data_IF_988600412230
#
_entry.id   IF_988600412230
#
_cell.length_a   1.000
_cell.length_b   1.000
_cell.length_c   1.000
_cell.angle_alpha   90.00
_cell.angle_beta   90.00
_cell.angle_gamma   90.00
#
_symmetry.space_group_name_H-M   'P 1'
#
loop_
_entity.id
_entity.type
_entity.pdbx_description
1 polymer ?
#
# COMPACT_ATOMS: atom_id res chain seq x y z
N UNK A 1 53.11 -31.01 2.05
CA UNK A 1 51.57 -30.50 1.70
C UNK A 1 51.72 -31.32 0.39
N UNK A 2 50.80 -32.25 0.26
CA UNK A 2 51.11 -32.80 -1.39
C UNK A 2 50.53 -31.83 -2.72
N UNK A 3 51.26 -32.42 -3.93
CA UNK A 3 50.60 -31.66 -5.18
C UNK A 3 48.94 -31.95 -5.06
N UNK A 4 48.51 -32.87 -4.97
CA UNK A 4 46.95 -33.71 -5.02
C UNK A 4 45.85 -33.06 -3.95
N UNK A 5 47.19 -32.59 -2.16
CA UNK A 5 45.97 -31.90 -1.52
C UNK A 5 46.33 -30.23 -1.74
N UNK A 6 47.01 -29.69 -2.44
CA UNK A 6 46.63 -28.09 -2.76
C UNK A 6 45.72 -27.94 -4.31
N UNK A 7 45.59 -28.92 -5.11
CA UNK A 7 45.03 -29.06 -6.26
C UNK A 7 43.19 -29.26 -5.76
N UNK A 8 43.28 -30.67 -4.89
CA UNK A 8 41.83 -30.45 -4.08
C UNK A 8 41.36 -29.19 -3.39
N UNK A 9 42.28 -28.47 -2.69
CA UNK A 9 42.26 -27.50 -2.31
C UNK A 9 41.22 -25.94 -3.15
N UNK A 10 42.12 -25.90 -4.62
CA UNK A 10 41.58 -25.11 -5.19
C UNK A 10 40.50 -25.52 -6.14
N UNK A 11 40.12 -26.78 -6.43
CA UNK A 11 38.49 -27.33 -6.72
C UNK A 11 37.62 -26.74 -5.67
N UNK A 12 37.99 -27.19 -4.61
CA UNK A 12 36.85 -26.71 -3.83
C UNK A 12 36.64 -25.01 -3.51
N UNK A 13 37.65 -24.87 -3.57
CA UNK A 13 37.57 -22.89 -3.47
C UNK A 13 36.37 -23.03 -4.78
N UNK A 14 37.03 -23.12 -5.74
CA UNK A 14 36.20 -22.53 -7.02
C UNK A 14 34.54 -23.10 -7.11
N UNK A 15 34.38 -24.20 -6.78
CA UNK A 15 32.89 -25.07 -6.30
C UNK A 15 31.86 -24.26 -5.24
N UNK A 16 33.36 -23.88 -4.13
CA UNK A 16 32.47 -22.73 -3.48
C UNK A 16 32.05 -21.53 -3.63
N UNK A 17 32.51 -20.86 -4.48
CA UNK A 17 32.41 -20.19 -5.14
C UNK A 17 31.32 -19.64 -6.35
N UNK A 18 31.70 -21.23 -7.15
CA UNK A 18 29.98 -21.52 -8.34
C UNK A 18 28.79 -21.71 -7.30
N UNK A 19 29.11 -22.24 -6.42
CA UNK A 19 27.78 -22.55 -5.41
C UNK A 19 27.03 -21.04 -4.73
N UNK A 20 27.46 -20.32 -4.38
CA UNK A 20 27.63 -19.17 -4.14
C UNK A 20 26.68 -18.01 -5.11
N UNK A 21 27.51 -18.35 -6.34
CA UNK A 21 27.09 -17.08 -7.38
C UNK A 21 26.07 -17.88 -7.93
N UNK A 22 25.60 -19.14 -7.61
CA UNK A 22 24.61 -19.63 -8.11
C UNK A 22 22.98 -19.41 -7.32
N UNK A 23 23.41 -19.54 -6.14
CA UNK A 23 22.89 -19.32 -4.62
C UNK A 23 21.89 -18.04 -4.82
N UNK A 24 22.66 -16.78 -5.34
CA UNK A 24 22.49 -15.74 -5.35
C UNK A 24 21.58 -15.03 -6.95
N UNK A 25 22.06 -16.14 -7.70
CA UNK A 25 20.70 -16.16 -8.94
C UNK A 25 19.55 -16.63 -8.68
N UNK A 26 19.62 -17.77 -7.80
CA UNK A 26 18.19 -18.24 -7.64
C UNK A 26 17.24 -17.56 -6.97
N UNK A 27 18.34 -16.67 -5.59
CA UNK A 27 17.81 -15.99 -4.72
C UNK A 27 17.03 -14.74 -5.35
N UNK A 28 17.66 -13.74 -6.28
CA UNK A 28 17.45 -12.87 -7.48
C UNK A 28 16.14 -13.46 -8.31
N UNK A 29 16.20 -14.68 -8.77
CA UNK A 29 15.41 -15.53 -9.96
C UNK A 29 13.38 -15.36 -8.95
N UNK A 30 14.02 -16.23 -7.46
CA UNK A 30 12.99 -16.03 -6.39
C UNK A 30 12.25 -14.99 -6.75
N UNK A 31 13.07 -13.94 -6.03
CA UNK A 31 12.58 -12.68 -5.46
C UNK A 31 11.54 -11.89 -6.84
N UNK A 32 12.46 -12.09 -8.56
CA UNK A 32 11.62 -11.46 -9.61
C UNK A 32 10.30 -12.34 -9.76
N UNK A 33 10.14 -13.72 -9.85
CA UNK A 33 9.16 -14.13 -9.56
C UNK A 33 8.11 -14.11 -8.74
N UNK A 34 8.50 -13.96 -7.65
CA UNK A 34 6.97 -12.95 -6.68
C UNK A 34 6.70 -11.94 -6.74
N UNK A 35 7.67 -11.28 -7.48
CA UNK A 35 7.34 -9.86 -7.55
C UNK A 35 6.06 -10.05 -8.88
N UNK A 36 6.33 -10.87 -9.89
CA UNK A 36 5.93 -11.22 -11.32
C UNK A 36 4.38 -11.40 -10.53
N UNK A 37 4.42 -12.72 -9.71
CA UNK A 37 3.49 -13.35 -9.03
C UNK A 37 2.43 -12.37 -8.36
N UNK A 38 2.62 -11.16 -8.14
CA UNK A 38 1.95 -9.99 -7.34
C UNK A 38 0.53 -10.28 -8.24
N UNK A 39 -0.10 -9.89 -7.40
CA UNK A 39 -1.65 -9.89 -7.66
C UNK A 39 -1.75 -8.67 -7.94
N UNK A 40 -0.98 -7.78 -7.37
CA UNK A 40 -1.66 -6.41 -6.85
C UNK A 40 -0.32 -5.75 -6.97
N UNK A 41 -0.08 -4.49 -8.07
CA UNK A 41 1.28 -3.22 -7.62
C UNK A 41 0.55 -1.85 -6.98
N UNK A 42 1.10 -1.42 -6.00
CA UNK A 42 0.85 -0.16 -5.19
C UNK A 42 1.91 0.46 -5.17
N UNK A 43 1.60 1.60 -5.69
CA UNK A 43 2.61 2.73 -5.28
C UNK A 43 2.07 4.46 -5.64
N UNK A 44 3.09 5.29 -5.21
CA UNK A 44 2.52 6.71 -5.45
C UNK A 44 2.60 7.06 -7.38
N UNK A 45 1.23 7.96 -7.39
CA UNK A 45 1.32 8.76 -8.75
C UNK A 45 2.35 9.57 -9.04
N UNK A 46 2.07 10.02 -10.44
CA UNK A 46 3.20 11.22 -11.02
C UNK A 46 2.30 12.53 -9.94
N UNK A 47 1.00 12.12 -9.98
CA UNK A 47 0.00 13.44 -9.28
C UNK A 47 0.34 13.49 -7.54
N UNK A 48 0.68 14.51 -7.38
CA UNK A 48 1.39 14.32 -5.59
C UNK A 48 0.19 14.17 -4.91
N UNK A 49 0.15 13.67 -3.81
CA UNK A 49 -0.27 12.73 -2.20
C UNK A 49 -1.34 12.07 -2.94
N UNK A 50 -1.18 10.86 -4.04
CA UNK A 50 -1.97 10.20 -4.90
C UNK A 50 -1.23 8.37 -5.03
N UNK A 51 -1.95 7.42 -4.64
CA UNK A 51 -1.78 6.14 -4.62
C UNK A 51 -2.51 5.76 -5.83
N UNK A 52 -1.26 5.23 -6.63
CA UNK A 52 -2.06 3.83 -7.46
C UNK A 52 -2.15 3.08 -7.32
N UNK A 53 -3.34 1.92 -7.40
CA UNK A 53 -3.71 0.38 -7.29
C UNK A 53 -3.96 -0.02 -8.65
N UNK A 54 -3.30 -1.35 -8.88
CA UNK A 54 -3.03 -1.70 -10.32
C UNK A 54 -3.35 -3.40 -9.83
N UNK A 55 -4.70 -4.16 -10.35
CA UNK A 55 -4.43 -5.50 -10.64
C UNK A 55 -4.13 -6.24 -12.04
N UNK A 56 -3.59 -6.86 -11.37
CA UNK A 56 -2.36 -7.88 -12.09
C UNK A 56 -3.22 -9.19 -11.99
N UNK A 57 -3.97 -9.33 -11.34
CA UNK A 57 -4.67 -10.86 -11.60
C UNK A 57 -5.65 -11.00 -12.51
N UNK A 58 -5.16 -12.59 -13.08
CA UNK A 58 -6.05 -12.78 -14.02
C UNK A 58 -7.19 -13.93 -13.79
N UNK A 59 -6.99 -14.19 -12.47
CA UNK A 59 -7.96 -15.29 -12.00
C UNK A 59 -9.38 -14.52 -11.19
N UNK A 60 -8.85 -13.02 -10.41
CA UNK A 60 -10.03 -12.97 -9.66
C UNK A 60 -9.56 -11.39 -9.13
N UNK A 61 -10.88 -10.75 -9.43
CA UNK A 61 -11.48 -9.46 -8.68
C UNK A 61 -10.44 -9.16 -7.58
N UNK A 62 -9.69 -7.99 -7.61
CA UNK A 62 -9.00 -7.69 -6.14
C UNK A 62 -9.56 -6.72 -5.55
N UNK A 63 -10.69 -7.25 -4.58
CA UNK A 63 -10.82 -6.68 -2.93
C UNK A 63 -10.01 -6.37 -1.87
N UNK A 64 -10.43 -5.22 -1.27
CA UNK A 64 -9.82 -4.78 -0.20
C UNK A 64 -10.89 -5.51 0.96
N UNK A 65 -10.24 -6.11 1.79
CA UNK A 65 -11.03 -6.60 3.13
C UNK A 65 -11.05 -5.51 4.03
N UNK A 66 -9.61 -5.19 4.14
CA UNK A 66 -9.17 -3.95 5.33
C UNK A 66 -8.05 -2.57 4.75
N UNK A 67 -8.11 -1.54 5.03
CA UNK A 67 -7.10 -0.58 4.73
C UNK A 67 -6.88 -0.15 6.40
N UNK A 68 -5.54 -0.15 6.59
CA UNK A 68 -5.13 0.65 7.75
C UNK A 68 -4.59 1.77 7.20
N UNK A 69 -4.30 2.50 8.14
CA UNK A 69 -2.89 3.87 8.30
C UNK A 69 -2.40 3.56 9.63
N UNK A 70 -1.23 3.44 9.14
CA UNK A 70 0.16 3.34 10.64
C UNK A 70 0.82 4.58 10.95
N UNK A 71 0.69 5.56 11.35
CA UNK A 71 1.46 6.68 12.00
C UNK A 71 1.98 6.56 13.01
N UNK A 72 3.59 6.82 12.40
CA UNK A 72 4.90 6.22 13.33
C UNK A 72 5.17 8.18 14.17
N UNK A 73 4.68 8.20 15.45
CA UNK A 73 4.68 9.73 16.03
C UNK A 73 6.04 9.51 16.68
N UNK A 74 7.27 8.82 17.02
CA UNK A 74 7.83 8.48 16.93
C UNK A 74 8.86 7.05 16.89
N UNK A 75 9.98 7.05 17.12
CA UNK A 75 10.99 5.77 16.25
C UNK A 75 10.14 4.57 17.43
N UNK A 76 9.69 4.61 18.42
CA UNK A 76 9.00 3.14 19.30
C UNK A 76 7.37 3.18 19.48
N UNK A 77 6.61 4.41 18.98
CA UNK A 77 5.21 5.00 19.08
C UNK A 77 4.65 5.11 17.84
N UNK A 78 3.77 4.17 17.36
CA UNK A 78 3.37 3.95 16.18
C UNK A 78 1.48 3.89 16.78
N UNK A 79 0.32 4.89 16.01
CA UNK A 79 -0.96 4.40 16.42
C UNK A 79 -1.20 3.48 14.72
N UNK A 80 -2.30 2.77 15.04
CA UNK A 80 -2.85 2.52 13.81
C UNK A 80 -4.27 2.43 13.81
N UNK A 81 -4.73 3.04 12.89
CA UNK A 81 -6.13 3.09 12.37
C UNK A 81 -6.87 2.27 11.24
N UNK A 82 -8.03 1.32 11.71
CA UNK A 82 -8.55 1.14 10.83
C UNK A 82 -9.88 1.44 10.24
N UNK A 83 -9.13 2.04 8.57
CA UNK A 83 -10.31 2.49 8.01
C UNK A 83 -11.73 2.06 7.98
N UNK A 84 -11.69 0.73 7.81
CA UNK A 84 -12.83 -0.38 7.27
C UNK A 84 -13.44 -0.60 8.45
N UNK A 85 -13.26 -0.04 9.64
CA UNK A 85 -14.39 0.10 10.46
C UNK A 85 -15.02 0.70 10.99
N UNK A 86 -14.63 2.11 9.72
CA UNK A 86 -15.43 3.24 9.79
C UNK A 86 -16.25 3.16 8.30
N UNK A 87 -15.99 2.15 7.26
CA UNK A 87 -16.80 2.05 6.24
C UNK A 87 -18.33 2.13 6.27
N UNK A 88 -18.77 1.20 7.39
CA UNK A 88 -20.60 1.33 7.42
C UNK A 88 -20.80 2.58 7.70
N UNK A 89 -20.20 4.01 8.27
CA UNK A 89 -20.84 5.23 8.62
C UNK A 89 -20.66 6.12 7.32
N UNK A 90 -19.38 5.72 6.67
CA UNK A 90 -19.32 6.43 5.49
C UNK A 90 -20.17 6.12 3.90
N UNK A 91 -20.51 4.97 3.91
CA UNK A 91 -20.62 4.34 2.98
C UNK A 91 -21.90 4.91 2.32
N UNK A 92 -23.01 5.45 3.25
CA UNK A 92 -23.69 6.63 2.65
C UNK A 92 -23.30 7.70 2.07
N UNK A 93 -22.75 8.55 2.40
CA UNK A 93 -22.04 9.62 2.40
C UNK A 93 -21.53 9.40 0.77
N UNK A 94 -20.18 8.32 1.08
CA UNK A 94 -19.97 7.54 -0.36
C UNK A 94 -20.90 7.40 -1.43
N UNK A 95 -22.04 6.75 -0.80
CA UNK A 95 -23.00 6.45 -2.24
C UNK A 95 -23.56 7.43 -2.87
N UNK A 96 -24.13 8.76 -2.06
CA UNK A 96 -24.62 9.81 -2.38
C UNK A 96 -23.38 10.78 -3.04
N UNK A 97 -22.30 10.81 -3.03
CA UNK A 97 -21.55 11.60 -4.41
C UNK A 97 -21.38 10.67 -5.11
N UNK A 98 -21.63 11.45 -6.53
CA UNK A 98 -21.54 10.66 -7.59
C UNK A 98 -20.39 10.37 -8.38
N UNK A 99 -19.65 10.37 -7.48
CA UNK A 99 -17.85 10.10 -8.12
C UNK A 99 -17.76 8.98 -7.30
N UNK A 100 -16.94 8.20 -8.27
CA UNK A 100 -15.82 6.82 -7.91
C UNK A 100 -15.52 6.70 -6.92
N UNK A 101 -16.23 6.32 -5.69
CA UNK A 101 -15.74 6.22 -4.28
C UNK A 101 -15.38 5.13 -4.23
N UNK A 102 -13.71 4.97 -3.33
CA UNK A 102 -12.59 4.17 -2.63
C UNK A 102 -13.24 3.06 -2.27
N UNK A 103 -14.19 3.28 -1.47
CA UNK A 103 -14.67 2.08 -0.33
C UNK A 103 -15.86 0.99 -1.76
N UNK A 104 -16.92 1.35 -2.49
CA UNK A 104 -17.42 0.92 -3.26
C UNK A 104 -16.47 0.37 -4.38
N UNK A 105 -15.28 1.46 -4.90
CA UNK A 105 -14.38 0.86 -5.96
C UNK A 105 -13.36 -0.06 -5.46
N UNK A 106 -13.24 -0.63 -4.13
CA UNK A 106 -12.05 -1.36 -3.63
C UNK A 106 -12.69 -2.51 -3.00
N UNK A 107 -13.59 -2.00 -2.31
CA UNK A 107 -14.67 -3.29 -1.19
C UNK A 107 -16.02 -4.08 -1.60
N UNK A 108 -16.28 -3.47 -2.52
CA UNK A 108 -17.63 -3.66 -3.35
C UNK A 108 -17.33 -4.48 -4.90
N UNK A 109 -16.84 -4.14 -5.33
CA UNK A 109 -17.02 -4.37 -6.81
C UNK A 109 -15.67 -4.50 -7.11
N UNK A 110 -13.89 -3.91 -6.67
CA UNK A 110 -12.92 -4.78 -6.96
C UNK A 110 -11.83 -4.28 -8.31
N UNK A 111 -11.12 -4.39 -8.49
CA UNK A 111 -10.47 -4.44 -9.74
C UNK A 111 -10.03 -5.40 -10.82
N UNK A 112 -10.88 -5.56 -11.39
CA UNK A 112 -10.36 -6.15 -12.74
C UNK A 112 -8.43 -6.75 -13.00
N UNK A 113 -8.58 -7.46 -13.89
CA UNK A 113 -6.98 -7.48 -14.45
C UNK A 113 -7.06 -6.06 -15.39
N UNK A 114 -5.73 -5.31 -15.48
CA UNK A 114 -5.06 -4.37 -15.99
C UNK A 114 -6.10 -2.64 -15.86
N UNK A 115 -7.13 -3.07 -14.58
CA UNK A 115 -7.84 -1.46 -13.94
C UNK A 115 -6.90 -0.92 -13.38
N UNK A 116 -6.23 0.25 -12.87
CA UNK A 116 -6.03 0.65 -12.76
C UNK A 116 -6.44 1.99 -11.84
N UNK A 117 -6.86 2.13 -10.43
CA UNK A 117 -7.43 2.88 -9.36
C UNK A 117 -6.69 3.90 -8.34
N UNK A 118 -6.57 4.91 -9.21
CA UNK A 118 -5.72 6.52 -8.65
C UNK A 118 -6.74 7.20 -7.24
N UNK A 119 -6.21 6.97 -6.08
CA UNK A 119 -6.81 8.07 -5.43
C UNK A 119 -5.78 8.63 -4.11
N UNK A 120 -6.63 9.89 -3.49
CA UNK A 120 -5.92 10.39 -2.89
C UNK A 120 -5.68 10.37 -1.44
N UNK A 121 -4.60 10.40 -0.81
CA UNK A 121 -4.35 9.69 0.18
C UNK A 121 -4.99 10.64 1.31
N UNK A 122 -4.73 12.22 0.99
CA UNK A 122 -5.92 12.90 2.16
C UNK A 122 -7.65 12.51 2.51
N UNK A 123 -7.91 11.67 1.18
CA UNK A 123 -9.14 11.01 1.56
C UNK A 123 -8.92 9.55 2.77
N UNK A 124 -8.45 8.91 2.71
CA UNK A 124 -7.89 8.08 3.56
C UNK A 124 -7.56 8.52 5.36
N UNK A 125 -7.08 9.31 5.12
CA UNK A 125 -6.61 10.11 6.23
C UNK A 125 -7.78 10.70 6.92
N UNK A 126 -9.04 11.73 6.24
CA UNK A 126 -10.01 12.21 6.43
C UNK A 126 -11.05 11.07 6.90
N UNK A 127 -11.17 10.27 6.44
CA UNK A 127 -11.74 9.01 6.52
C UNK A 127 -11.30 8.50 8.34
N UNK A 128 -10.43 8.46 8.34
CA UNK A 128 -9.90 8.18 9.75
C UNK A 128 -9.83 8.68 10.78
N UNK A 129 -9.98 10.37 10.58
CA UNK A 129 -9.92 11.34 11.54
C UNK A 129 -11.86 11.46 11.70
N UNK A 130 -12.89 10.61 11.47
CA UNK A 130 -13.76 10.41 12.07
C UNK A 130 -14.11 10.15 13.22
N UNK A 131 -14.14 10.61 14.02
CA UNK A 131 -14.41 9.87 15.36
C UNK A 131 -15.62 9.56 15.70
N UNK A 132 -16.11 8.17 15.49
CA UNK A 132 -17.57 7.46 15.60
C UNK A 132 -17.68 7.52 16.66
N UNK A 133 -18.59 7.82 17.34
CA UNK A 133 -19.09 7.84 18.69
C UNK A 133 -19.21 6.14 19.19
N UNK A 134 -18.69 5.71 18.87
CA UNK A 134 -19.35 4.13 18.83
C UNK A 134 -18.51 3.52 20.34
N UNK A 135 -17.70 4.37 20.71
CA UNK A 135 -17.01 4.04 22.31
C UNK A 135 -16.91 5.04 23.18
N UNK A 136 -16.97 4.70 24.44
CA UNK A 136 -16.74 5.81 25.56
C UNK A 136 -14.79 6.63 25.13
N UNK A 137 -14.47 5.89 24.55
CA UNK A 137 -13.09 6.67 23.76
C UNK A 137 -13.23 6.63 22.20
N UNK A 138 -12.81 8.25 21.74
CA UNK A 138 -12.53 8.23 20.36
C UNK A 138 -11.09 7.72 19.69
N UNK A 139 -11.64 6.60 19.06
CA UNK A 139 -10.93 5.67 18.71
C UNK A 139 -10.60 6.67 16.85
N UNK A 140 -10.21 7.18 16.75
CA UNK A 140 -9.81 8.58 15.46
C UNK A 140 -8.73 8.64 15.14
N UNK A 141 -7.93 9.27 14.07
CA UNK A 141 -7.17 9.94 14.17
C UNK A 141 -7.31 11.39 14.47
N UNK A 142 -6.27 11.88 14.89
CA UNK A 142 -6.68 13.80 15.86
C UNK A 142 -5.51 14.23 14.56
N UNK A 143 -6.40 15.03 13.21
CA UNK A 143 -5.54 15.63 12.81
C UNK A 143 -4.28 16.70 13.16
N UNK A 144 -5.04 17.29 14.18
CA UNK A 144 -3.62 18.70 14.89
C UNK A 144 -2.34 17.32 15.56
N UNK A 145 -2.79 15.95 15.50
CA UNK A 145 -1.26 15.43 16.11
C UNK A 145 -0.35 15.21 14.84
N UNK A 146 -0.73 15.27 13.36
CA UNK A 146 0.05 15.46 12.18
C UNK A 146 0.80 16.26 12.22
N UNK A 147 2.46 16.00 11.92
CA UNK A 147 3.46 16.82 11.94
C UNK A 147 4.05 17.05 10.49
N UNK A 148 4.14 17.92 9.49
CA UNK A 148 5.22 17.29 8.72
C UNK A 148 6.78 16.60 8.77
N UNK A 149 6.84 15.55 8.04
CA UNK A 149 8.23 15.21 8.43
C UNK A 149 7.70 13.56 9.22
N UNK A 150 6.53 13.49 9.44
CA UNK A 150 6.24 12.05 10.22
C UNK A 150 6.23 10.99 9.02
N UNK A 151 6.22 9.41 9.24
CA UNK A 151 6.37 8.28 9.31
C UNK A 151 4.92 7.74 8.73
N UNK A 152 4.47 7.70 7.81
CA UNK A 152 2.48 6.81 8.03
C UNK A 152 2.72 5.45 6.88
N UNK A 153 2.29 4.55 7.22
CA UNK A 153 2.33 3.37 6.24
C UNK A 153 1.63 3.44 5.99
N UNK A 154 0.49 3.12 5.19
CA UNK A 154 -0.50 2.38 4.20
C UNK A 154 -0.45 1.11 4.13
N UNK A 155 -1.92 0.65 4.61
CA UNK A 155 -1.68 -0.94 4.31
C UNK A 155 -3.17 -1.35 3.78
N UNK A 156 -2.93 -2.23 2.75
CA UNK A 156 -4.47 -2.46 1.96
C UNK A 156 -4.31 -3.78 2.23
N UNK A 157 -5.33 -4.48 2.83
CA UNK A 157 -5.23 -5.75 2.81
C UNK A 157 -6.32 -6.82 1.32
N UNK A 158 -5.79 -7.03 0.52
CA UNK A 158 -6.23 -7.38 -0.51
C UNK A 158 -6.91 -8.81 -0.95
N UNK A 159 -7.46 -9.75 -0.88
CA UNK A 159 -7.77 -10.90 -1.06
C UNK A 159 -6.96 -11.57 -0.12
N UNK A 160 -6.59 -11.07 1.27
CA UNK A 160 -5.96 -11.78 2.53
C UNK A 160 -4.57 -11.66 2.58
N UNK A 161 -3.74 -10.72 1.17
CA UNK A 161 -2.87 -10.30 1.17
C UNK A 161 -2.19 -8.86 1.82
N UNK A 162 -1.61 -8.82 2.38
CA UNK A 162 -0.99 -7.49 2.82
C UNK A 162 -0.64 -6.67 1.56
N UNK A 163 -0.53 -5.29 1.63
CA UNK A 163 0.25 -4.88 0.45
C UNK A 163 0.40 -3.01 1.21
N UNK A 164 1.97 -2.49 1.49
CA UNK A 164 2.37 -1.71 2.34
C UNK A 164 2.83 -0.78 1.25
N UNK A 165 2.53 0.88 1.78
CA UNK A 165 3.17 1.98 1.28
C UNK A 165 3.68 2.57 2.10
N UNK A 166 4.55 2.91 2.06
CA UNK A 166 5.21 4.37 3.48
C UNK A 166 5.35 5.45 2.63
N UNK A 167 5.01 6.33 3.38
CA UNK A 167 4.95 7.90 2.92
C UNK A 167 5.24 8.71 3.75
N UNK A 168 5.76 9.71 3.54
CA UNK A 168 6.49 10.78 4.77
C UNK A 168 5.26 11.87 4.74
N UNK A 169 4.61 12.62 5.44
CA UNK A 169 3.87 13.04 5.97
C UNK A 169 4.24 14.77 5.43
N UNK A 170 3.83 15.35 4.58
CA UNK A 170 4.29 16.90 3.89
C UNK A 170 2.75 17.48 4.92
N UNK A 171 3.82 18.92 4.46
CA UNK A 171 2.46 19.73 4.81
C UNK A 171 1.64 19.87 3.84
N UNK A 172 1.71 19.54 2.73
CA UNK A 172 0.42 19.46 1.66
C UNK A 172 -0.36 18.87 1.89
N UNK A 173 0.33 18.27 2.10
CA UNK A 173 -0.93 16.41 2.62
C UNK A 173 -1.40 16.62 3.75
N UNK A 174 -1.33 17.79 4.59
CA UNK A 174 -1.78 18.19 6.23
C UNK A 174 -2.69 18.91 5.81
N UNK A 175 -2.34 19.76 4.94
CA UNK A 175 -3.49 21.48 4.53
C UNK A 175 -4.21 20.44 3.70
N UNK A 176 -4.23 19.27 3.00
CA UNK A 176 -5.18 18.66 2.17
C UNK A 176 -6.41 17.50 3.16
N UNK A 177 -5.88 17.31 4.38
CA UNK A 177 -6.43 16.69 5.07
C UNK A 177 -7.32 18.24 5.83
N UNK A 178 -6.65 18.65 6.36
CA UNK A 178 -7.75 19.76 7.25
C UNK A 178 -8.77 20.28 6.38
N UNK A 179 -7.93 20.83 4.82
CA UNK A 179 -9.05 21.78 4.30
C UNK A 179 -10.27 21.19 3.27
N UNK A 180 -10.56 19.90 3.45
CA UNK A 180 -10.94 19.01 2.60
C UNK A 180 -10.97 19.24 1.05
N UNK A 181 -10.43 20.38 0.85
CA UNK A 181 -10.19 20.88 -0.65
C UNK A 181 -8.82 19.67 -1.19
N UNK A 182 -9.52 18.67 -1.93
CA UNK A 182 -9.05 17.43 -3.19
C UNK A 182 -8.69 18.16 -4.23
N UNK A 183 -7.24 19.02 -4.51
CA UNK A 183 -6.68 19.43 -5.35
C UNK A 183 -7.05 19.01 -6.88
N UNK A 184 -7.20 18.04 -7.19
CA UNK A 184 -8.09 17.38 -8.56
C UNK A 184 -8.85 16.18 -8.16
N UNK A 185 -10.23 16.40 -8.04
CA UNK A 185 -11.03 15.50 -7.26
C UNK A 185 -11.68 14.64 -8.48
N UNK A 186 -11.08 14.53 -10.12
CA UNK A 186 -11.42 13.74 -11.10
C UNK A 186 -11.12 12.29 -11.58
N UNK A 187 -11.44 11.82 -10.55
CA UNK A 187 -11.41 10.30 -10.31
C UNK A 187 -11.33 9.63 -11.87
N UNK A 188 -10.35 8.58 -12.26
CA UNK A 188 -10.43 8.06 -13.54
C UNK A 188 -10.29 7.22 -13.38
N UNK A 189 -11.14 5.55 -13.54
CA UNK A 189 -10.92 4.46 -13.62
C UNK A 189 -10.30 4.56 -14.61
N UNK A 190 -8.76 3.72 -15.03
CA UNK A 190 -7.78 3.63 -15.85
C UNK A 190 -7.83 2.25 -16.37
N UNK A 191 -8.99 2.49 -17.51
CA UNK A 191 -9.01 0.83 -17.84
C UNK A 191 -7.94 0.65 -19.34
N UNK A 192 -6.93 -0.19 -19.10
CA UNK A 192 -6.24 -0.21 -20.50
C UNK A 192 -7.46 -0.77 -21.41
N UNK A 193 -6.94 0.50 -22.51
CA UNK A 193 -7.75 0.28 -23.78
C UNK A 193 -6.63 -1.08 -24.69
N UNK A 194 -7.38 -1.79 -24.19
CA UNK A 194 -6.67 -3.41 -25.08
C UNK A 194 -6.83 -3.26 -26.60
#
# INVERSE_FOLDING_TARGET
MSLTEKVSVVISLLSFFAASASAIAAFRSYQLSKNLAKVCNLFPSVHKNRLIITSTSTAERLLAHEIKIKVHRSWFKSDCYSISQLYYVHEWFQKSCHYDAVFPTLFERGLTIGESYEFPIAELFEISTNRIILQKNPIGLKPDTLVSGMKATLIFMLNGTAYSVKIIINQELIDEIISGKKTYSHFRLRQNIS
#
